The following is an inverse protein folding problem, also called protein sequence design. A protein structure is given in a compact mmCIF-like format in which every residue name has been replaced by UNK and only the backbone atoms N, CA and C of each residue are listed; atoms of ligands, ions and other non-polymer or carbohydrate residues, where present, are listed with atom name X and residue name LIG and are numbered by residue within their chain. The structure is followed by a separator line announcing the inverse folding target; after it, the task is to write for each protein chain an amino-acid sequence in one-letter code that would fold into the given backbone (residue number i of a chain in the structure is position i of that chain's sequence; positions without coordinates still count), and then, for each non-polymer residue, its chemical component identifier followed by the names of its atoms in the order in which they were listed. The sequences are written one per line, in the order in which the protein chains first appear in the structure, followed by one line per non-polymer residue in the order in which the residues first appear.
data_IF_864395274379
#
_entry.id   IF_864395274379
#
_cell.length_a   1.000
_cell.length_b   1.000
_cell.length_c   1.000
_cell.angle_alpha   90.00
_cell.angle_beta   90.00
_cell.angle_gamma   90.00
#
_symmetry.space_group_name_H-M   'P 1'
#
loop_
_entity.id
_entity.type
_entity.pdbx_description
1 polymer ?
#
# COMPACT_ATOMS: atom_id res chain seq x y z
N UNK A 1 13.96 -20.06 -22.17
CA UNK A 1 13.10 -19.38 -22.57
C UNK A 1 11.47 -20.55 -22.37
N UNK A 2 10.30 -19.79 -21.76
CA UNK A 2 9.35 -20.58 -21.76
C UNK A 2 7.74 -19.56 -21.90
N UNK A 3 6.88 -20.22 -22.16
CA UNK A 3 5.78 -19.85 -22.27
C UNK A 3 4.99 -19.45 -21.11
N UNK A 4 4.49 -18.54 -20.78
CA UNK A 4 4.06 -17.88 -19.29
C UNK A 4 2.90 -16.96 -19.50
N UNK A 5 1.75 -17.26 -18.77
CA UNK A 5 0.40 -16.45 -18.49
C UNK A 5 1.03 -15.64 -16.97
N UNK A 6 0.54 -14.50 -17.10
CA UNK A 6 1.41 -13.26 -16.60
C UNK A 6 -0.28 -12.42 -16.13
N UNK A 7 -0.57 -11.95 -14.92
CA UNK A 7 -1.26 -10.84 -14.87
C UNK A 7 -0.45 -9.38 -14.67
N UNK A 8 -1.16 -8.62 -15.27
CA UNK A 8 -0.42 -7.28 -15.90
C UNK A 8 -1.48 -5.55 -14.95
N UNK A 9 -1.78 -6.45 -13.72
CA UNK A 9 -2.81 -5.75 -13.05
C UNK A 9 -4.17 -5.37 -13.36
N UNK A 10 -4.49 -5.54 -14.64
CA UNK A 10 -5.79 -5.49 -15.01
C UNK A 10 -6.83 -6.82 -15.69
N UNK A 11 -5.40 -7.88 -15.81
CA UNK A 11 -6.09 -9.34 -16.66
C UNK A 11 -5.30 -10.25 -16.89
N UNK A 12 -5.31 -11.03 -17.14
CA UNK A 12 -4.47 -11.63 -17.86
C UNK A 12 -3.79 -11.84 -19.51
N UNK A 13 -2.68 -12.00 -19.38
CA UNK A 13 -1.92 -12.39 -20.70
C UNK A 13 -1.22 -13.47 -21.04
N UNK A 14 -0.68 -13.57 -22.65
CA UNK A 14 -0.04 -14.60 -22.78
C UNK A 14 1.82 -13.43 -22.65
N UNK A 15 2.81 -14.17 -22.12
CA UNK A 15 4.39 -13.93 -23.06
C UNK A 15 5.11 -14.68 -22.54
N UNK A 16 6.30 -14.22 -22.73
CA UNK A 16 7.36 -15.44 -22.73
C UNK A 16 8.30 -14.63 -21.53
N UNK A 17 8.95 -16.07 -20.82
CA UNK A 17 10.09 -15.94 -19.64
C UNK A 17 11.38 -16.51 -20.23
N UNK A 18 12.25 -15.70 -20.36
CA UNK A 18 13.80 -15.98 -20.76
C UNK A 18 14.56 -15.14 -19.82
N UNK A 19 15.88 -15.90 -19.72
CA UNK A 19 16.86 -15.59 -18.75
C UNK A 19 17.85 -14.73 -19.77
N UNK A 20 18.08 -13.25 -19.05
CA UNK A 20 18.90 -12.68 -19.95
C UNK A 20 20.05 -12.08 -19.00
N UNK A 21 21.36 -11.97 -19.15
CA UNK A 21 22.27 -11.65 -18.77
C UNK A 21 22.53 -12.19 -16.61
N UNK A 22 21.87 -12.86 -16.76
CA UNK A 22 21.65 -14.22 -15.45
C UNK A 22 20.27 -13.59 -14.84
N UNK A 23 19.46 -12.71 -15.21
CA UNK A 23 17.99 -12.39 -14.95
C UNK A 23 16.71 -12.84 -15.35
N UNK A 24 15.69 -12.97 -14.46
CA UNK A 24 14.38 -13.65 -15.37
C UNK A 24 13.94 -12.16 -15.84
N UNK A 25 13.26 -12.61 -17.76
CA UNK A 25 12.79 -11.36 -17.60
C UNK A 25 11.65 -11.76 -18.12
N UNK A 26 10.26 -11.12 -18.23
CA UNK A 26 9.04 -10.68 -19.43
C UNK A 26 8.77 -10.44 -20.03
N UNK A 27 8.47 -10.54 -21.30
CA UNK A 27 8.18 -10.00 -22.45
C UNK A 27 6.50 -10.22 -22.66
N UNK A 28 5.68 -9.37 -23.32
CA UNK A 28 4.18 -9.46 -23.51
C UNK A 28 4.26 -9.31 -25.11
N UNK A 29 4.83 -11.06 -25.39
CA UNK A 29 4.70 -11.38 -27.01
C UNK A 29 3.95 -12.50 -26.67
N UNK A 30 3.56 -12.84 -27.92
CA UNK A 30 2.66 -14.50 -28.28
C UNK A 30 4.07 -15.81 -28.19
N UNK A 31 3.57 -16.16 -27.31
CA UNK A 31 4.40 -17.52 -27.47
C UNK A 31 4.61 -18.62 -28.63
N UNK A 32 5.80 -18.86 -29.08
CA UNK A 32 5.59 -20.06 -30.25
C UNK A 32 5.33 -21.09 -29.86
N UNK A 33 4.49 -21.45 -31.04
CA UNK A 33 3.75 -22.82 -30.53
C UNK A 33 4.64 -24.11 -30.19
N UNK A 34 4.72 -24.81 -29.28
CA UNK A 34 5.04 -26.15 -28.82
C UNK A 34 6.24 -25.30 -27.59
N UNK A 35 6.06 -24.10 -27.25
CA UNK A 35 7.32 -23.10 -26.08
C UNK A 35 6.45 -24.00 -24.76
N UNK A 36 7.76 -25.06 -24.21
CA UNK A 36 7.46 -24.91 -22.60
C UNK A 36 6.93 -24.25 -21.81
N UNK A 37 6.11 -24.36 -20.88
CA UNK A 37 5.14 -23.57 -20.11
C UNK A 37 5.89 -23.46 -18.48
N UNK A 38 5.70 -22.19 -18.03
CA UNK A 38 5.83 -21.99 -16.87
C UNK A 38 4.72 -23.20 -15.73
N UNK A 39 5.33 -23.61 -14.70
CA UNK A 39 4.08 -24.21 -13.91
C UNK A 39 3.27 -23.46 -12.97
N UNK A 40 3.03 -22.54 -13.40
CA UNK A 40 1.85 -21.26 -12.39
C UNK A 40 1.78 -20.16 -13.46
N UNK A 41 0.79 -19.73 -12.73
CA UNK A 41 0.79 -18.12 -13.77
C UNK A 41 1.93 -16.89 -12.68
N UNK A 42 2.41 -15.52 -13.61
CA UNK A 42 3.25 -14.65 -13.18
C UNK A 42 2.44 -13.33 -13.02
N UNK A 43 3.13 -12.95 -11.68
CA UNK A 43 2.38 -11.44 -11.34
C UNK A 43 3.80 -10.39 -11.27
N UNK A 44 3.79 -9.28 -10.75
CA UNK A 44 4.51 -8.08 -10.31
C UNK A 44 4.43 -8.59 -8.68
N UNK A 45 5.67 -7.84 -7.97
CA UNK A 45 5.14 -7.58 -6.65
C UNK A 45 4.16 -7.00 -6.10
N UNK A 46 3.34 -7.29 -4.86
CA UNK A 46 2.05 -6.59 -4.59
C UNK A 46 2.35 -5.20 -3.97
N UNK A 47 1.41 -4.56 -3.76
CA UNK A 47 1.34 -3.34 -2.70
C UNK A 47 0.07 -3.05 -1.87
N UNK A 48 1.34 -2.36 -0.56
CA UNK A 48 0.50 -2.55 0.45
C UNK A 48 0.07 -1.37 0.24
N UNK A 49 -0.73 -0.34 0.51
CA UNK A 49 -1.14 1.15 0.39
C UNK A 49 -1.73 2.34 1.85
N UNK A 50 -1.25 0.95 3.09
CA UNK A 50 -0.88 1.63 4.13
C UNK A 50 0.16 1.19 4.88
N UNK A 51 0.85 1.40 4.95
CA UNK A 51 2.19 1.23 6.46
C UNK A 51 2.76 2.42 6.58
N UNK A 52 3.51 2.20 8.14
CA UNK A 52 4.40 3.28 8.97
C UNK A 52 5.73 2.72 9.20
N UNK A 53 7.00 2.99 8.33
CA UNK A 53 8.29 2.23 7.70
C UNK A 53 8.77 2.76 9.06
N UNK A 54 8.99 3.55 9.41
CA UNK A 54 9.37 4.40 11.01
C UNK A 54 8.80 3.61 12.04
N UNK A 55 7.41 3.00 12.09
CA UNK A 55 6.95 1.64 13.35
C UNK A 55 7.08 0.32 13.22
N UNK A 56 8.25 0.11 11.95
CA UNK A 56 7.99 -1.56 11.50
C UNK A 56 9.57 -1.98 11.01
N UNK A 57 9.48 -2.75 11.02
CA UNK A 57 11.32 -3.74 10.80
C UNK A 57 11.35 -3.27 9.04
N UNK A 58 11.36 -2.17 8.58
CA UNK A 58 11.47 -1.75 7.12
C UNK A 58 12.49 -2.83 6.41
N UNK A 59 13.86 -2.88 6.80
CA UNK A 59 14.59 -3.70 6.36
C UNK A 59 14.22 -5.39 6.02
N UNK A 60 13.31 -5.77 6.11
CA UNK A 60 12.68 -6.71 5.81
C UNK A 60 11.99 -6.51 4.43
N UNK A 61 11.51 -5.63 3.96
CA UNK A 61 10.64 -5.44 2.90
C UNK A 61 11.48 -6.16 1.71
N UNK A 62 12.75 -5.81 1.67
CA UNK A 62 13.41 -6.77 0.54
C UNK A 62 13.25 -8.02 0.10
N UNK A 63 13.13 -8.57 0.95
CA UNK A 63 12.79 -10.77 1.60
C UNK A 63 10.89 -10.74 1.54
N UNK A 64 10.18 -9.44 1.05
CA UNK A 64 8.92 -10.17 1.10
C UNK A 64 8.14 -9.80 -0.33
N UNK A 65 6.71 -10.06 -0.69
CA UNK A 65 6.40 -10.13 -1.92
C UNK A 65 6.15 -9.07 -2.22
N UNK A 66 6.12 -7.91 -1.23
CA UNK A 66 5.80 -6.24 -1.74
C UNK A 66 6.95 -6.00 -2.70
N UNK A 67 5.91 -5.46 -3.58
CA UNK A 67 7.32 -4.82 -4.83
C UNK A 67 6.78 -3.29 -4.50
N UNK A 68 5.79 -2.43 -3.52
CA UNK A 68 5.30 -1.36 -3.58
C UNK A 68 4.79 -1.43 -2.33
N UNK A 69 4.82 -0.08 -1.31
CA UNK A 69 4.44 0.28 0.00
C UNK A 69 4.11 1.51 0.08
N UNK A 70 3.24 2.09 0.46
CA UNK A 70 2.27 3.64 0.42
C UNK A 70 2.26 3.87 2.00
N UNK A 71 4.04 5.08 2.86
CA UNK A 71 3.92 5.59 3.69
C UNK A 71 2.66 5.82 3.95
N UNK A 72 1.53 6.11 4.44
CA UNK A 72 0.50 6.99 5.33
C UNK A 72 0.79 8.24 6.33
N UNK A 73 2.07 8.10 7.01
CA UNK A 73 2.44 8.84 8.13
C UNK A 73 3.92 8.65 8.53
N UNK A 74 4.60 9.40 8.57
CA UNK A 74 5.66 9.56 9.31
C UNK A 74 6.52 11.13 9.29
N UNK A 75 7.89 10.87 9.99
CA UNK A 75 8.93 12.48 9.22
C UNK A 75 8.88 12.55 8.26
N UNK A 76 8.90 13.74 7.38
CA UNK A 76 8.94 13.71 6.22
C UNK A 76 10.53 13.18 5.24
N UNK A 77 11.16 13.89 6.19
CA UNK A 77 12.82 13.52 5.60
C UNK A 77 12.99 12.48 5.66
N UNK A 78 12.91 11.12 7.15
CA UNK A 78 13.04 10.14 7.40
C UNK A 78 12.27 9.09 5.86
N UNK A 79 11.33 9.53 5.94
CA UNK A 79 10.50 8.43 5.27
C UNK A 79 11.06 9.08 3.83
N UNK A 80 11.42 10.00 3.19
CA UNK A 80 12.17 10.51 2.13
C UNK A 80 13.07 10.18 1.88
N UNK A 81 13.97 9.60 2.76
CA UNK A 81 15.55 9.16 2.89
C UNK A 81 15.67 7.42 2.43
N UNK A 82 14.06 6.66 3.01
CA UNK A 82 14.35 5.47 2.54
C UNK A 82 13.65 5.37 1.68
N UNK A 83 12.66 6.05 0.72
CA UNK A 83 12.37 6.27 -0.70
C UNK A 83 13.84 5.57 -1.76
N UNK A 84 14.42 7.22 -1.57
CA UNK A 84 15.62 7.35 -1.88
C UNK A 84 16.73 6.45 -1.94
N UNK A 85 17.04 6.06 -0.52
CA UNK A 85 17.54 4.95 -0.66
C UNK A 85 17.61 3.60 -1.32
N UNK A 86 16.02 3.05 -1.31
CA UNK A 86 15.28 2.20 -1.83
C UNK A 86 15.58 2.27 -3.42
N UNK A 87 15.48 3.17 -3.97
CA UNK A 87 15.39 3.32 -5.71
C UNK A 87 17.10 3.57 -5.73
N UNK A 88 17.95 3.43 -5.51
CA UNK A 88 19.09 3.28 -5.37
C UNK A 88 19.69 4.56 -6.26
N UNK A 89 19.73 5.65 -6.10
CA UNK A 89 20.17 7.05 -6.78
C UNK A 89 20.82 7.53 -6.46
N UNK A 90 21.34 6.83 -5.39
CA UNK A 90 22.28 7.54 -3.99
C UNK A 90 23.79 7.50 -4.64
N UNK A 91 24.67 7.83 -4.87
CA UNK A 91 26.22 7.79 -5.24
C UNK A 91 26.10 7.58 -3.29
N UNK A 92 27.11 6.64 -3.14
CA UNK A 92 27.69 6.25 -1.51
C UNK A 92 28.71 7.33 -0.99
N UNK A 93 27.45 8.26 -0.18
CA UNK A 93 28.42 9.47 0.60
C UNK A 93 29.36 8.84 1.55
N UNK A 94 31.10 8.47 1.41
CA UNK A 94 31.86 8.24 2.32
C UNK A 94 31.54 9.04 3.53
N UNK A 95 31.00 8.14 4.70
CA UNK A 95 31.55 8.54 6.26
C UNK A 95 30.04 8.89 6.94
N UNK A 96 28.69 8.40 6.55
CA UNK A 96 27.53 8.49 7.22
C UNK A 96 27.33 6.46 8.02
N UNK A 97 27.02 7.00 9.04
CA UNK A 97 27.28 4.84 9.53
C UNK A 97 26.12 4.63 9.46
N UNK A 98 26.27 3.67 7.79
CA UNK A 98 25.11 2.65 8.05
C UNK A 98 24.75 1.94 9.41
N UNK A 99 23.57 2.01 9.70
CA UNK A 99 22.78 1.45 10.46
C UNK A 99 22.47 0.12 9.31
N UNK A 100 24.07 -0.68 9.20
CA UNK A 100 24.01 -2.04 8.56
C UNK A 100 23.47 -2.85 10.11
N UNK A 101 21.99 -2.95 10.26
CA UNK A 101 22.06 -4.48 11.04
C UNK A 101 23.13 -5.90 10.08
N UNK A 102 24.34 -5.50 10.98
CA UNK A 102 25.00 -6.82 10.75
C UNK A 102 24.43 -7.75 11.29
N UNK A 103 23.82 -8.39 10.35
CA UNK A 103 23.19 -10.12 10.71
C UNK A 103 24.65 -10.77 10.97
N UNK A 104 24.69 -11.32 12.19
CA UNK A 104 25.67 -12.57 12.45
C UNK A 104 26.31 -13.06 11.08
N UNK A 105 27.48 -13.09 10.81
CA UNK A 105 27.92 -13.77 9.97
C UNK A 105 27.62 -15.53 9.43
N UNK A 106 26.80 -15.89 10.62
CA UNK A 106 26.31 -17.40 11.02
C UNK A 106 25.05 -17.52 10.14
N UNK A 107 24.44 -16.55 9.56
CA UNK A 107 23.05 -16.48 8.95
C UNK A 107 22.95 -16.58 7.76
N UNK A 108 24.06 -17.69 7.01
CA UNK A 108 23.99 -17.91 6.01
C UNK A 108 22.02 -18.68 5.06
N UNK A 109 21.44 -19.12 6.63
CA UNK A 109 20.55 -19.69 6.13
C UNK A 109 18.82 -18.51 6.09
N UNK A 110 19.15 -17.21 6.48
CA UNK A 110 18.66 -16.29 5.95
C UNK A 110 18.38 -15.30 4.71
N UNK A 111 19.68 -15.98 4.00
CA UNK A 111 19.36 -15.05 2.35
C UNK A 111 18.76 -15.90 1.92
N UNK A 112 16.98 -14.73 1.92
CA UNK A 112 15.68 -15.25 0.88
C UNK A 112 16.43 -14.87 -0.49
N UNK A 113 15.89 -15.73 -1.37
CA UNK A 113 16.01 -15.80 -2.62
C UNK A 113 15.78 -13.64 -3.29
N UNK A 114 15.18 -12.84 -2.24
CA UNK A 114 14.93 -11.57 -2.73
C UNK A 114 15.87 -10.35 -2.33
N UNK A 115 17.11 -11.19 -1.83
CA UNK A 115 18.50 -10.45 -1.83
C UNK A 115 18.33 -8.97 -2.83
N UNK A 116 17.55 -9.13 -3.71
CA UNK A 116 17.91 -7.85 -5.05
C UNK A 116 16.91 -7.39 -5.21
N UNK A 117 15.62 -7.63 -4.66
CA UNK A 117 14.46 -7.15 -5.19
C UNK A 117 14.43 -5.72 -4.63
N UNK A 118 14.72 -4.52 -4.75
CA UNK A 118 13.76 -3.28 -4.46
C UNK A 118 11.97 -3.02 -4.48
N UNK A 119 11.69 -2.69 -3.17
CA UNK A 119 10.10 -1.73 -2.71
C UNK A 119 10.51 -0.29 -3.28
N UNK A 120 9.35 -0.40 -4.07
CA UNK A 120 8.88 0.83 -4.50
C UNK A 120 8.24 1.77 -3.48
N UNK A 121 8.72 2.96 -3.08
CA UNK A 121 7.89 3.73 -1.56
C UNK A 121 7.74 4.93 -1.75
N UNK A 122 6.03 4.73 -2.21
CA UNK A 122 5.48 5.64 -1.63
C UNK A 122 4.95 6.87 -0.70
N UNK A 123 4.81 8.09 -0.10
CA UNK A 123 5.08 8.29 1.31
C UNK A 123 4.08 9.53 1.21
N UNK A 124 3.04 9.77 2.26
CA UNK A 124 2.22 11.10 2.35
C UNK A 124 3.21 12.28 2.98
N UNK A 125 4.09 11.57 4.04
CA UNK A 125 5.04 12.41 4.91
C UNK A 125 3.88 12.69 6.18
N UNK A 126 3.87 13.84 6.85
CA UNK A 126 3.49 14.25 7.98
C UNK A 126 2.02 14.02 7.95
N UNK A 127 1.13 13.47 8.83
CA UNK A 127 -0.18 13.57 9.29
C UNK A 127 -0.72 15.13 9.04
N UNK A 128 -1.63 15.23 8.93
CA UNK A 128 -2.17 17.01 8.68
C UNK A 128 -3.46 16.77 9.78
N UNK A 129 -3.43 17.28 10.87
CA UNK A 129 -4.01 17.23 11.72
C UNK A 129 -4.42 18.48 12.47
N UNK A 130 -5.65 18.80 12.94
CA UNK A 130 -6.37 19.83 13.31
C UNK A 130 -5.64 20.20 14.49
N UNK A 131 -5.08 21.62 15.97
CA UNK A 131 -4.87 21.66 16.61
C UNK A 131 -5.23 20.86 18.01
N UNK A 132 -4.35 19.93 18.61
CA UNK A 132 -4.70 18.85 19.64
C UNK A 132 -5.56 17.72 18.59
N UNK A 133 -5.87 17.42 18.12
CA UNK A 133 -6.30 16.34 17.49
C UNK A 133 -5.52 15.16 17.12
N UNK A 134 -5.96 14.08 17.07
CA UNK A 134 -5.74 12.76 16.37
C UNK A 134 -4.40 12.89 15.47
N UNK A 135 -3.09 12.18 15.56
CA UNK A 135 -2.34 11.72 16.57
C UNK A 135 -1.49 12.60 17.43
N UNK A 136 -1.56 14.41 17.40
CA UNK A 136 -0.50 14.67 18.38
C UNK A 136 -0.37 14.66 19.16
N UNK A 137 -1.05 13.94 20.13
CA UNK A 137 -1.01 13.78 21.53
C UNK A 137 -0.37 12.09 21.68
N UNK A 138 0.08 11.67 20.86
CA UNK A 138 0.45 10.38 20.93
C UNK A 138 1.83 10.03 20.62
N UNK A 139 2.40 9.13 21.84
CA UNK A 139 3.61 8.65 22.07
C UNK A 139 4.14 7.99 21.03
N UNK A 140 3.47 7.09 20.50
CA UNK A 140 3.74 6.23 19.16
C UNK A 140 4.51 7.19 17.57
N UNK A 141 3.76 8.48 17.77
CA UNK A 141 4.48 9.24 16.89
C UNK A 141 5.20 9.42 16.73
N UNK A 142 6.21 9.31 15.69
CA UNK A 142 7.60 9.61 15.33
C UNK A 142 7.71 10.92 15.81
N UNK A 143 8.80 11.86 15.87
CA UNK A 143 9.05 12.95 16.44
C UNK A 143 9.12 13.79 14.62
N UNK A 144 8.31 14.42 14.75
CA UNK A 144 7.75 15.29 13.42
C UNK A 144 7.39 15.21 12.11
N UNK A 145 6.69 14.00 12.91
CA UNK A 145 5.31 13.30 12.12
C UNK A 145 4.34 13.69 11.94
N UNK A 146 3.51 15.23 12.62
CA UNK A 146 2.41 15.56 12.51
C UNK A 146 2.62 17.13 12.52
N UNK A 147 1.68 17.85 11.51
CA UNK A 147 1.68 18.89 11.52
C UNK A 147 -0.02 19.35 11.84
N UNK A 148 -0.08 20.59 13.09
CA UNK A 148 -0.98 20.80 13.61
C UNK A 148 -1.22 22.23 12.71
N UNK A 149 -2.97 22.30 11.97
CA UNK A 149 -3.18 22.82 10.97
C UNK A 149 -4.09 23.90 11.59
N UNK A 150 -3.93 25.23 11.62
CA UNK A 150 -4.85 26.02 12.52
C UNK A 150 -5.75 26.83 11.07
N UNK A 151 -5.72 26.90 10.02
CA UNK A 151 -5.81 28.13 8.53
C UNK A 151 -5.25 27.36 7.53
N UNK A 152 -5.92 28.59 7.07
CA UNK A 152 -5.61 27.81 5.13
C UNK A 152 -4.40 28.35 5.08
N UNK A 153 -3.43 29.52 5.52
CA UNK A 153 -2.28 29.76 5.44
C UNK A 153 -0.99 28.49 5.96
N UNK A 154 -1.14 27.70 7.10
CA UNK A 154 -0.51 26.54 7.93
C UNK A 154 -0.71 25.45 6.51
N UNK A 155 -2.22 25.35 6.30
CA UNK A 155 -2.60 24.29 4.88
C UNK A 155 -1.89 24.49 4.24
N UNK A 156 -1.65 25.35 3.23
CA UNK A 156 -0.96 26.29 1.92
C UNK A 156 0.58 25.40 2.84
N UNK A 157 1.00 25.97 3.54
CA UNK A 157 3.01 25.42 3.90
C UNK A 157 3.01 23.58 3.88
N UNK A 158 1.94 23.10 4.55
CA UNK A 158 2.08 21.50 4.60
C UNK A 158 2.08 20.95 3.92
N UNK A 159 1.10 21.09 2.50
CA UNK A 159 0.95 20.75 1.64
C UNK A 159 1.94 21.12 0.63
N UNK A 160 2.71 22.69 0.68
CA UNK A 160 3.98 22.88 0.16
C UNK A 160 5.36 21.55 0.18
N UNK A 161 5.07 21.63 2.11
CA UNK A 161 6.45 20.90 2.47
C UNK A 161 6.53 19.43 1.76
N UNK A 162 5.18 18.98 2.28
CA UNK A 162 4.80 17.39 1.87
C UNK A 162 5.09 17.43 0.41
N UNK A 163 4.88 18.51 -0.61
CA UNK A 163 5.29 18.23 -2.34
C UNK A 163 6.65 18.18 -2.38
N UNK A 164 7.04 19.06 -1.57
CA UNK A 164 8.29 19.56 -1.94
C UNK A 164 9.33 18.06 -1.58
N UNK A 165 9.02 17.57 -0.37
CA UNK A 165 10.26 16.32 -0.56
C UNK A 165 9.50 15.16 -0.86
N UNK A 166 8.45 15.16 -1.97
CA UNK A 166 8.56 14.41 -2.89
C UNK A 166 6.88 12.95 -2.83
N UNK A 167 5.94 13.64 -1.99
CA UNK A 167 5.12 12.77 -1.43
C UNK A 167 4.52 12.44 -2.77
N UNK A 168 3.69 11.25 -2.66
CA UNK A 168 2.80 11.13 -3.28
C UNK A 168 1.86 11.28 -3.17
N UNK A 169 0.79 11.76 -1.64
CA UNK A 169 -0.89 11.76 -1.58
C UNK A 169 0.02 12.76 -0.20
N UNK A 170 -1.17 13.11 0.31
CA UNK A 170 -1.49 13.65 1.32
C UNK A 170 -2.19 13.22 2.64
N UNK A 171 -1.59 12.93 3.85
CA UNK A 171 -2.37 12.22 4.60
C UNK A 171 -3.16 13.28 5.78
N UNK A 172 -4.63 13.10 5.72
CA UNK A 172 -5.54 14.00 6.96
C UNK A 172 -6.12 12.99 7.83
N UNK A 173 -6.13 13.68 8.99
CA UNK A 173 -6.65 12.45 10.13
C UNK A 173 -7.85 13.88 10.54
N UNK A 174 -9.19 12.75 10.64
CA UNK A 174 -10.28 12.74 11.09
C UNK A 174 -10.76 11.78 12.03
N UNK A 175 -10.27 12.04 13.48
CA UNK A 175 -10.97 11.00 14.52
C UNK A 175 -11.55 11.88 15.88
N UNK A 176 -12.76 12.03 15.79
CA UNK A 176 -13.81 12.70 16.30
C UNK A 176 -13.89 12.28 17.84
N UNK A 177 -13.08 10.87 17.91
CA UNK A 177 -13.72 10.38 19.17
C UNK A 177 -12.20 10.24 19.66
N UNK A 178 -11.02 11.02 19.18
CA UNK A 178 -9.86 11.21 20.00
C UNK A 178 -9.16 12.84 19.93
N UNK A 179 -10.32 13.57 19.33
CA UNK A 179 -9.80 14.39 19.65
C UNK A 179 -10.21 15.61 19.19
N UNK A 180 -10.24 16.99 18.61
CA UNK A 180 -10.89 18.09 17.21
C UNK A 180 -10.38 17.64 15.79
N UNK A 181 -11.28 17.70 15.14
CA UNK A 181 -11.42 17.74 13.38
C UNK A 181 -11.58 19.04 12.89
N UNK A 182 -10.81 18.79 11.70
CA UNK A 182 -10.83 19.99 10.57
C UNK A 182 -12.32 20.47 10.76
N UNK A 183 -12.42 21.68 10.29
CA UNK A 183 -13.70 22.11 10.15
C UNK A 183 -13.92 22.17 8.31
N UNK A 184 -15.09 22.08 7.87
CA UNK A 184 -15.72 21.64 7.01
C UNK A 184 -15.00 22.61 6.08
N UNK A 185 -14.80 23.94 5.67
CA UNK A 185 -14.41 24.28 5.13
C UNK A 185 -12.65 24.63 5.00
N UNK A 186 -12.06 24.11 6.06
CA UNK A 186 -10.18 23.92 6.21
C UNK A 186 -10.05 22.65 5.33
N UNK A 187 -11.35 21.40 5.82
CA UNK A 187 -10.76 20.17 5.33
C UNK A 187 -10.84 20.32 3.78
N UNK A 188 -11.71 21.21 3.41
CA UNK A 188 -12.09 21.57 1.41
C UNK A 188 -10.78 22.03 0.88
N UNK A 189 -10.21 23.34 1.88
CA UNK A 189 -8.79 23.59 1.47
C UNK A 189 -8.17 23.09 1.63
N UNK A 190 -7.73 22.37 2.53
CA UNK A 190 -6.57 21.18 2.07
C UNK A 190 -6.40 20.21 1.09
N UNK A 191 -8.33 19.77 0.33
CA UNK A 191 -7.86 18.90 -0.38
C UNK A 191 -7.84 19.91 -1.42
N UNK A 192 -8.46 21.14 -1.69
CA UNK A 192 -8.11 21.97 -2.86
C UNK A 192 -6.58 21.95 -3.31
N UNK A 193 -6.04 23.02 -2.34
CA UNK A 193 -4.97 22.87 -1.80
C UNK A 193 -3.71 21.69 -2.62
N UNK A 194 -3.97 20.30 -2.06
CA UNK A 194 -3.72 19.06 -2.45
C UNK A 194 -3.88 18.79 -4.21
N UNK A 195 -4.72 19.12 -4.70
CA UNK A 195 -5.34 18.67 -5.53
C UNK A 195 -4.41 19.43 -6.85
N UNK A 196 -4.35 20.76 -6.42
CA UNK A 196 -3.74 21.68 -7.07
C UNK A 196 -1.89 21.33 -7.27
N UNK A 197 -1.49 20.31 -6.42
CA UNK A 197 -0.34 19.87 -6.56
C UNK A 197 -0.33 18.38 -7.17
N UNK A 198 -1.67 17.69 -7.59
CA UNK A 198 -1.87 16.52 -8.38
C UNK A 198 -1.97 15.24 -7.11
N UNK A 199 -1.70 15.77 -5.47
CA UNK A 199 -1.62 15.04 -4.75
C UNK A 199 -2.90 14.62 -4.46
N UNK A 200 -3.23 12.93 -4.30
CA UNK A 200 -4.55 13.15 -3.62
C UNK A 200 -4.84 12.89 -2.35
N UNK A 201 -5.62 13.20 -1.69
CA UNK A 201 -5.67 13.22 -0.35
C UNK A 201 -6.04 11.57 0.01
N UNK A 202 -5.37 11.28 1.97
CA UNK A 202 -5.72 9.96 2.04
C UNK A 202 -5.99 10.33 3.32
N UNK A 203 -7.70 10.23 3.73
CA UNK A 203 -7.72 10.61 5.05
C UNK A 203 -8.08 9.41 6.08
N UNK A 204 -7.32 9.19 7.28
CA UNK A 204 -7.74 8.61 8.69
C UNK A 204 -9.68 9.12 8.91
N UNK A 205 -10.59 8.21 9.10
CA UNK A 205 -11.60 8.63 9.41
C UNK A 205 -12.51 7.29 10.40
N UNK A 206 -12.71 8.03 11.63
CA UNK A 206 -12.97 7.58 13.12
C UNK A 206 -14.12 8.17 13.85
N UNK A 207 -15.24 7.62 13.85
CA UNK A 207 -16.20 8.53 14.73
C UNK A 207 -17.30 8.21 13.64
N UNK A 208 -18.79 8.28 14.96
CA UNK A 208 -19.73 8.42 14.03
C UNK A 208 -19.60 9.64 12.91
N UNK A 209 -20.35 9.50 11.46
CA UNK A 209 -20.36 10.35 9.86
C UNK A 209 -19.23 10.85 9.60
N UNK A 210 -18.03 10.42 10.26
CA UNK A 210 -16.80 11.07 9.96
C UNK A 210 -16.22 10.55 8.22
N UNK A 211 -16.95 8.88 8.37
CA UNK A 211 -15.82 8.51 6.94
C UNK A 211 -16.83 9.17 5.75
N UNK A 212 -18.28 9.30 5.65
CA UNK A 212 -19.38 10.09 5.06
C UNK A 212 -18.85 11.43 4.94
N UNK A 213 -18.56 12.06 6.28
CA UNK A 213 -18.40 13.12 5.83
C UNK A 213 -16.52 13.84 5.18
N UNK A 214 -16.01 13.11 5.26
CA UNK A 214 -14.59 13.05 4.25
C UNK A 214 -14.66 12.80 3.34
N UNK A 215 -15.22 11.88 2.77
CA UNK A 215 -15.53 11.54 1.16
C UNK A 215 -16.67 12.45 0.95
N UNK A 216 -17.80 13.12 1.24
CA UNK A 216 -18.56 14.16 0.48
C UNK A 216 -17.21 15.66 1.01
N UNK A 217 -15.96 15.78 1.68
CA UNK A 217 -15.44 16.89 1.66
C UNK A 217 -14.56 16.80 0.29
N UNK A 218 -14.44 15.88 -0.50
CA UNK A 218 -13.46 15.35 -1.63
C UNK A 218 -11.94 14.44 -1.16
N UNK A 219 -12.24 13.47 -0.11
CA UNK A 219 -11.46 12.57 -0.20
C UNK A 219 -11.07 11.91 -1.12
N UNK A 220 -10.16 11.16 -1.87
CA UNK A 220 -9.87 10.79 -2.84
C UNK A 220 -9.61 9.39 -2.22
N UNK A 221 -9.23 8.42 -1.23
CA UNK A 221 -9.26 7.54 -0.32
C UNK A 221 -9.47 7.43 1.16
N UNK A 222 -9.98 6.87 1.39
CA UNK A 222 -9.97 6.15 3.15
C UNK A 222 -8.49 6.12 3.12
N UNK A 223 -8.08 5.68 4.86
CA UNK A 223 -7.02 5.19 4.92
C UNK A 223 -7.15 3.63 5.96
N UNK A 224 -8.58 3.38 5.99
CA UNK A 224 -8.94 2.67 6.57
C UNK A 224 -10.37 2.43 5.91
N UNK A 225 -10.78 0.90 5.81
CA UNK A 225 -12.13 0.74 5.77
C UNK A 225 -13.27 0.98 6.44
N UNK A 226 -14.54 1.66 6.22
CA UNK A 226 -15.12 2.17 7.36
C UNK A 226 -15.08 0.67 8.33
N UNK A 227 -15.20 1.48 9.76
CA UNK A 227 -15.45 0.55 10.58
C UNK A 227 -15.94 0.82 12.08
N UNK A 228 -16.46 2.55 12.12
CA UNK A 228 -16.87 2.71 12.99
C UNK A 228 -19.17 2.57 13.22
N UNK A 229 -18.77 2.28 12.14
CA UNK A 229 -20.84 2.27 11.87
C UNK A 229 -20.71 1.88 10.75
N UNK A 230 -22.20 0.95 10.38
CA UNK A 230 -22.37 0.54 9.05
C UNK A 230 -22.90 0.99 8.35
N UNK A 231 -22.73 1.62 7.19
CA UNK A 231 -22.96 2.49 6.12
C UNK A 231 -24.17 2.04 5.76
N UNK A 232 -24.87 3.16 5.30
CA UNK A 232 -26.38 3.17 4.45
C UNK A 232 -26.01 2.57 3.15
N UNK A 233 -26.41 1.99 2.18
CA UNK A 233 -26.83 2.09 1.08
C UNK A 233 -26.37 3.14 -0.18
N UNK A 234 -26.43 4.42 -0.35
CA UNK A 234 -27.00 5.43 -0.41
C UNK A 234 -25.35 5.76 -0.57
N UNK A 235 -24.59 5.69 0.85
CA UNK A 235 -23.58 5.96 1.37
C UNK A 235 -22.69 5.18 0.98
N UNK A 236 -22.55 3.79 0.58
CA UNK A 236 -21.70 2.68 -0.21
C UNK A 236 -21.97 3.47 -1.63
N UNK A 237 -22.76 3.51 -2.38
CA UNK A 237 -22.99 4.27 -3.55
C UNK A 237 -22.16 5.52 -3.95
N UNK A 238 -22.21 6.40 -2.44
CA UNK A 238 -21.90 7.53 -2.83
C UNK A 238 -20.03 7.33 -2.81
N UNK A 239 -19.79 6.25 -1.91
CA UNK A 239 -18.56 6.09 -1.91
C UNK A 239 -17.78 5.26 -3.00
N UNK A 240 -18.59 4.37 -3.26
CA UNK A 240 -17.99 3.48 -4.55
C UNK A 240 -17.63 4.60 -5.77
N UNK A 241 -18.61 5.93 -6.35
CA UNK A 241 -18.63 6.08 -7.31
C UNK A 241 -17.12 7.48 -7.42
N UNK A 242 -16.98 7.69 -5.65
CA UNK A 242 -15.62 9.11 -5.68
C UNK A 242 -14.60 8.41 -5.00
N UNK A 243 -14.22 7.35 -3.92
CA UNK A 243 -13.04 7.29 -3.40
C UNK A 243 -13.13 6.29 -3.44
N UNK A 244 -11.68 5.41 -3.03
CA UNK A 244 -11.34 3.77 -2.36
C UNK A 244 -11.03 3.83 -1.21
N UNK A 245 -10.89 2.79 -1.13
CA UNK A 245 -10.60 2.20 0.45
C UNK A 245 -9.58 1.29 0.41
N UNK A 246 -8.53 1.32 1.53
CA UNK A 246 -7.64 0.72 1.98
C UNK A 246 -8.02 -0.15 3.18
N UNK A 247 -8.27 -1.72 2.79
CA UNK A 247 -9.02 -2.50 3.47
C UNK A 247 -8.63 -2.50 5.14
N UNK A 248 -7.66 -2.55 5.59
CA UNK A 248 -7.03 -2.83 6.87
C UNK A 248 -7.79 -3.34 7.65
N UNK A 249 -8.24 -4.31 7.36
CA UNK A 249 -9.02 -5.76 8.07
C UNK A 249 -8.32 -6.26 9.55
N UNK A 250 -7.48 -6.20 9.25
CA UNK A 250 -6.91 -7.52 10.17
C UNK A 250 -6.54 -6.69 11.66
N UNK A 251 -6.50 -5.44 11.43
CA UNK A 251 -6.62 -4.55 12.60
C UNK A 251 -7.72 -4.39 13.51
N UNK A 252 -8.53 -5.01 13.05
CA UNK A 252 -10.02 -4.90 14.05
C UNK A 252 -10.57 -5.57 14.47
N UNK A 253 -10.71 -5.76 15.68
CA UNK A 253 -11.60 -7.05 16.40
C UNK A 253 -12.70 -6.87 16.77
N UNK A 254 -13.74 -8.00 17.08
CA UNK A 254 -15.47 -7.85 17.53
C UNK A 254 -15.94 -7.37 16.53
N UNK A 255 -16.67 -6.15 17.04
CA UNK A 255 -17.69 -5.52 16.42
C UNK A 255 -17.42 -4.65 15.46
N UNK A 256 -16.17 -3.97 15.94
CA UNK A 256 -15.51 -3.33 14.33
C UNK A 256 -15.23 -3.69 13.35
N UNK A 257 -14.58 -5.26 13.49
CA UNK A 257 -14.01 -5.78 12.55
C UNK A 257 -15.60 -6.57 11.36
N UNK A 258 -16.60 -7.10 12.28
CA UNK A 258 -18.08 -7.62 11.80
C UNK A 258 -18.50 -6.27 10.62
N UNK A 259 -18.31 -5.11 11.42
CA UNK A 259 -18.52 -3.63 10.61
C UNK A 259 -17.73 -3.39 9.37
N UNK A 260 -16.43 -3.18 9.58
CA UNK A 260 -15.90 -2.69 8.65
C UNK A 260 -15.97 -4.16 7.52
N UNK A 261 -16.12 -5.50 7.60
CA UNK A 261 -15.93 -6.42 6.46
C UNK A 261 -17.24 -6.42 6.22
N UNK A 262 -18.18 -6.59 6.36
CA UNK A 262 -19.41 -5.83 6.20
C UNK A 262 -19.69 -4.79 4.98
N UNK A 263 -18.92 -4.03 5.30
CA UNK A 263 -19.20 -2.91 4.45
C UNK A 263 -18.32 -3.08 3.86
N UNK A 264 -16.56 -3.46 3.76
CA UNK A 264 -16.21 -3.69 1.97
C UNK A 264 -16.98 -4.50 1.32
N UNK A 265 -17.87 -5.47 1.81
CA UNK A 265 -18.16 -6.67 1.28
C UNK A 265 -19.56 -5.87 -0.21
N UNK A 266 -19.86 -4.94 0.62
CA UNK A 266 -21.05 -3.80 0.38
C UNK A 266 -20.54 -3.08 -0.73
N UNK A 267 -19.78 -2.56 0.03
CA UNK A 267 -18.79 -1.21 -1.26
C UNK A 267 -18.27 -2.11 -2.36
N UNK A 268 -17.59 -3.12 -2.18
CA UNK A 268 -17.60 -4.16 -3.59
C UNK A 268 -18.11 -4.62 -4.37
N UNK A 269 -19.40 -5.21 -4.01
CA UNK A 269 -20.69 -5.17 -4.50
C UNK A 269 -20.88 -4.17 -5.14
N UNK A 270 -21.13 -3.19 -4.87
CA UNK A 270 -21.58 -1.89 -5.25
C UNK A 270 -20.43 -0.96 -7.03
N UNK A 271 -19.47 -2.45 -6.69
CA UNK A 271 -18.42 -1.89 -8.08
C UNK A 271 -17.13 -0.58 -7.41
N UNK A 272 -17.00 -0.26 -5.70
CA UNK A 272 -16.51 0.40 -5.09
C UNK A 272 -14.59 -0.45 -5.30
N UNK A 273 -13.49 0.26 -5.15
CA UNK A 273 -12.14 -0.04 -5.22
C UNK A 273 -11.99 0.09 -4.24
N UNK A 274 -11.30 -1.34 -3.94
CA UNK A 274 -10.76 -1.75 -2.30
C UNK A 274 -9.03 -1.90 -3.12
N UNK A 275 -8.65 -1.49 -2.05
CA UNK A 275 -6.97 -1.38 -1.92
C UNK A 275 -6.46 -2.16 -0.98
N UNK A 276 -5.68 -3.24 -0.67
CA UNK A 276 -4.62 -3.85 0.18
C UNK A 276 -4.16 -3.06 0.32
N UNK A 277 -4.15 -2.81 1.96
CA UNK A 277 -3.22 -2.29 3.01
C UNK A 277 -3.24 -2.90 4.78
N UNK A 278 -2.21 -2.87 5.16
CA UNK A 278 -1.75 -3.60 6.33
C UNK A 278 -2.01 -2.82 7.57
N UNK A 279 -1.63 -1.56 7.79
CA UNK A 279 -1.47 -0.19 8.68
C UNK A 279 -0.38 -1.12 9.45
N UNK A 280 0.73 -1.27 8.07
CA UNK A 280 2.08 -2.13 9.07
C UNK A 280 2.91 -1.14 9.76
N UNK A 281 2.89 -1.58 11.36
CA UNK A 281 4.05 -0.77 12.45
C UNK A 281 2.56 -0.14 13.42
N UNK A 282 1.20 -0.63 13.26
CA UNK A 282 0.36 -0.96 13.66
C UNK A 282 0.12 -2.16 14.70
N UNK A 283 1.25 -2.34 15.51
CA UNK A 283 1.20 -3.52 16.80
C UNK A 283 1.80 -4.41 15.47
N UNK A 284 2.49 -5.76 16.20
CA UNK A 284 3.05 -7.00 15.55
C UNK A 284 2.57 -7.57 14.77
N UNK A 285 2.88 -7.51 12.83
CA UNK A 285 2.28 -8.11 12.02
C UNK A 285 3.64 -8.49 11.23
N UNK A 286 3.18 -9.25 9.94
CA UNK A 286 4.53 -9.61 9.31
C UNK A 286 4.70 -8.32 8.21
N UNK A 287 6.24 -8.41 8.23
CA UNK A 287 6.75 -7.15 6.44
C UNK A 287 6.67 -8.06 5.77
N UNK A 288 5.62 -8.49 5.25
CA UNK A 288 5.07 -9.00 3.76
C UNK A 288 3.46 -9.08 3.81
N UNK A 289 2.78 -10.03 2.80
CA UNK A 289 1.58 -9.97 2.73
C UNK A 289 0.86 -10.86 4.05
N UNK A 290 0.15 -9.91 4.42
CA UNK A 290 -0.68 -10.15 5.87
C UNK A 290 -1.77 -11.75 5.78
N UNK A 291 -1.60 -12.87 6.21
CA UNK A 291 -2.52 -14.00 5.80
C UNK A 291 -4.10 -13.15 6.54
N UNK A 292 -4.20 -13.09 7.69
CA UNK A 292 -5.70 -12.29 8.78
C UNK A 292 -5.74 -11.22 7.16
N UNK A 293 -5.41 -10.39 6.96
CA UNK A 293 -5.60 -9.40 5.70
C UNK A 293 -6.54 -10.18 4.46
N UNK A 294 -5.74 -10.89 4.25
CA UNK A 294 -5.94 -11.35 2.79
C UNK A 294 -7.82 -12.58 3.07
N UNK A 295 -7.46 -13.17 4.08
CA UNK A 295 -8.83 -14.07 4.82
C UNK A 295 -9.91 -13.31 5.52
N UNK A 296 -9.65 -11.60 5.62
CA UNK A 296 -10.32 -10.70 5.78
C UNK A 296 -11.14 -10.26 4.98
N UNK A 297 -10.47 -10.06 3.53
CA UNK A 297 -10.57 -9.71 2.12
C UNK A 297 -12.07 -11.08 1.57
N UNK A 298 -11.17 -11.88 1.85
CA UNK A 298 -12.02 -13.15 1.10
C UNK A 298 -13.48 -13.51 2.15
N UNK A 299 -13.20 -13.15 3.40
CA UNK A 299 -14.61 -12.93 3.77
C UNK A 299 -16.08 -12.17 3.45
N UNK A 300 -15.01 -10.60 3.52
CA UNK A 300 -15.81 -9.68 2.39
C UNK A 300 -16.40 -10.14 0.90
N UNK A 301 -16.13 -11.64 0.28
CA UNK A 301 -16.76 -12.04 -0.47
C UNK A 301 -15.75 -11.52 -2.11
N UNK A 302 -14.13 -10.97 -1.88
CA UNK A 302 -13.72 -10.95 -2.92
C UNK A 302 -13.04 -12.40 -3.38
N UNK A 303 -13.59 -12.46 -4.33
CA UNK A 303 -12.64 -13.97 -5.27
C UNK A 303 -10.95 -13.83 -5.64
N UNK A 304 -10.47 -14.59 -6.21
CA UNK A 304 -9.12 -14.54 -6.53
C UNK A 304 -8.79 -13.43 -7.60
N UNK A 305 -9.51 -13.25 -8.47
CA UNK A 305 -9.38 -11.60 -9.90
C UNK A 305 -9.48 -10.76 -8.86
N UNK A 306 -10.36 -10.88 -8.28
CA UNK A 306 -10.65 -9.60 -7.33
C UNK A 306 -9.61 -8.71 -5.96
N UNK A 307 -9.46 -10.28 -5.72
CA UNK A 307 -8.46 -10.38 -4.45
C UNK A 307 -7.00 -9.65 -5.56
N UNK A 308 -6.24 -9.93 -6.42
CA UNK A 308 -5.30 -10.32 -7.22
C UNK A 308 -5.03 -8.38 -7.41
N UNK A 309 -6.69 -8.00 -7.73
CA UNK A 309 -6.55 -6.61 -8.09
C UNK A 309 -6.39 -5.37 -7.24
N UNK A 310 -7.02 -6.03 -6.07
CA UNK A 310 -6.82 -5.68 -4.82
C UNK A 310 -5.47 -5.31 -4.42
N UNK A 311 -4.80 -6.15 -4.62
CA UNK A 311 -3.05 -6.19 -4.37
C UNK A 311 -2.66 -5.54 -5.20
N UNK A 312 -2.87 -4.96 -6.91
CA UNK A 312 -1.80 -4.04 -7.02
C UNK A 312 -0.64 -3.93 -7.60
N UNK A 313 -0.70 -5.15 -8.03
CA UNK A 313 0.68 -5.52 -8.49
C UNK A 313 1.32 -4.94 -9.33
N UNK A 314 2.34 -4.54 -8.72
CA UNK A 314 3.44 -3.76 -10.01
C UNK A 314 3.16 -3.78 -11.47
N UNK A 315 3.05 -3.74 -12.24
CA UNK A 315 3.92 -4.13 -13.73
C UNK A 315 4.97 -5.19 -13.96
N UNK A 316 4.43 -6.27 -14.28
CA UNK A 316 5.69 -7.32 -14.24
C UNK A 316 6.22 -7.01 -15.71
N UNK A 317 6.00 -6.18 -16.75
CA UNK A 317 6.74 -5.94 -17.61
C UNK A 317 7.66 -4.70 -17.13
N UNK A 318 8.13 -4.12 -16.30
CA UNK A 318 8.66 -3.08 -15.95
C UNK A 318 10.02 -3.91 -15.32
N UNK A 319 11.10 -3.19 -16.05
CA UNK A 319 12.89 -3.78 -16.14
C UNK A 319 13.22 -4.21 -14.50
N UNK A 320 12.68 -3.04 -13.35
CA UNK A 320 13.21 -3.12 -12.17
C UNK A 320 11.76 -3.98 -11.57
N UNK A 321 10.53 -4.59 -11.57
CA UNK A 321 10.08 -5.87 -11.04
C UNK A 321 10.33 -6.69 -10.53
N UNK A 322 10.12 -7.00 -9.22
CA UNK A 322 10.00 -8.05 -8.63
C UNK A 322 9.21 -9.22 -9.54
N UNK A 323 9.50 -10.41 -10.11
CA UNK A 323 8.26 -11.16 -10.52
C UNK A 323 8.47 -12.29 -9.60
N UNK A 324 6.87 -12.44 -9.50
CA UNK A 324 6.86 -13.55 -8.60
C UNK A 324 5.70 -14.35 -9.53
N UNK A 325 6.09 -15.84 -9.06
CA UNK A 325 5.64 -17.27 -9.28
C UNK A 325 4.20 -17.64 -8.35
N UNK A 326 3.09 -17.92 -8.87
CA UNK A 326 2.28 -18.24 -8.75
C UNK A 326 2.49 -20.14 -8.64
N UNK A 327 2.76 -20.77 -7.79
CA UNK A 327 3.43 -22.16 -8.43
C UNK A 327 1.28 -22.91 -8.68
N UNK A 328 1.54 -23.85 -9.92
CA UNK A 328 0.13 -24.70 -9.78
C UNK A 328 -1.30 -23.87 -9.52
N UNK A 329 -0.93 -22.30 -10.02
CA UNK A 329 -2.18 -21.81 -10.20
C UNK A 329 -2.63 -21.23 -11.65
N UNK A 330 -3.23 -20.92 -11.49
CA UNK A 330 -4.12 -20.58 -13.05
C UNK A 330 -4.82 -19.10 -12.89
N UNK A 331 -4.98 -18.77 -13.69
CA UNK A 331 -6.21 -17.50 -13.68
C UNK A 331 -7.43 -17.75 -13.19
N UNK A 332 -8.36 -18.87 -12.65
CA UNK A 332 -9.08 -19.09 -11.57
C UNK A 332 -8.73 -19.51 -10.73
N UNK A 333 -7.62 -19.70 -9.88
CA UNK A 333 -6.84 -20.25 -8.37
C UNK A 333 -6.11 -19.86 -8.41
N UNK A 334 -5.80 -18.56 -9.05
CA UNK A 334 -3.99 -17.77 -8.44
C UNK A 334 -3.70 -17.95 -6.72
N UNK A 335 -3.90 -18.09 -6.19
CA UNK A 335 -3.27 -17.66 -4.52
C UNK A 335 -2.05 -17.26 -4.35
N UNK A 336 -2.40 -15.45 -3.73
CA UNK A 336 -1.67 -14.32 -3.70
C UNK A 336 -0.36 -14.93 -2.38
N UNK A 337 -0.74 -16.10 -1.54
CA UNK A 337 -0.10 -16.29 -0.25
C UNK A 337 0.82 -17.23 -0.70
N UNK A 338 0.31 -18.20 -2.33
CA UNK A 338 1.63 -18.78 -2.31
C UNK A 338 2.36 -18.43 -2.97
N UNK A 339 2.34 -17.02 -3.36
CA UNK A 339 3.48 -16.55 -4.40
C UNK A 339 4.92 -16.30 -3.76
N UNK A 340 5.89 -16.79 -4.71
CA UNK A 340 7.28 -16.64 -4.41
C UNK A 340 8.39 -16.35 -5.53
N UNK A 341 9.51 -15.91 -5.80
CA UNK A 341 10.09 -15.22 -6.44
C UNK A 341 10.14 -16.42 -7.88
N UNK A 342 9.77 -15.67 -8.91
CA UNK A 342 10.43 -16.74 -10.06
C UNK A 342 11.49 -16.56 -10.29
N UNK A 343 12.59 -17.84 -10.41
CA UNK A 343 13.84 -17.96 -10.41
C UNK A 343 14.73 -18.65 -11.62
N UNK A 344 15.77 -18.43 -12.64
CA UNK A 344 16.47 -19.00 -13.53
C UNK A 344 15.99 -21.00 -13.15
N UNK A 345 15.62 -21.43 -11.98
CA UNK A 345 15.45 -22.86 -11.53
C UNK A 345 14.14 -22.77 -12.11
N UNK A 346 12.87 -22.19 -13.01
CA UNK A 346 11.68 -22.25 -13.09
C UNK A 346 11.74 -22.11 -14.60
N UNK A 347 13.22 -21.95 -15.19
CA UNK A 347 13.08 -21.53 -16.86
C UNK A 347 14.06 -22.79 -16.96
#
# INVERSE_FOLDING_TARGET
MKAATFFDGSGWREGVVELVDGRVRLRAEAPATGLPRVGGVITGGFTDHHVHLQLAEHGLLAGSRLGRVVDLGGNPDAVRRLAVHNSGDTPAEPGSPLISATLPADSEELRTPFAQHRVDIGFAGAFLAAPGGYPSDRSWAPAGSVREIADADAAADAVVEMADAGASCIKVTSNSTAGPVFSDDLFRTIVALAADRGLPVVAHAEGAGEAQRVVRLGTARLAHAPFTEPLDDDEIARHAASASWVSTLAIHDGPERVVAIDNVRRFHAAGGTVLYGTDLGNGPMPVDLNPREISALREAGLDDAALLRTLAPVDPLEPSSALLLLPGGSPSSADPLDARPLTPADL
#
